data_IF_680007712821
#
_entry.id   IF_680007712821
#
_cell.length_a   1.000
_cell.length_b   1.000
_cell.length_c   1.000
_cell.angle_alpha   90.00
_cell.angle_beta   90.00
_cell.angle_gamma   90.00
#
_symmetry.space_group_name_H-M   'P 1'
#
loop_
_entity.id
_entity.type
_entity.pdbx_description
1 polymer ?
#
# COMPACT_ATOMS: atom_id res chain seq x y z
N UNK A 1 19.04 -23.04 -7.95
CA UNK A 1 18.75 -21.76 -6.66
C UNK A 1 17.87 -21.72 -6.99
N UNK A 2 16.95 -21.73 -4.96
CA UNK A 2 15.64 -21.86 -5.52
C UNK A 2 15.20 -20.34 -5.76
N UNK A 3 13.73 -20.45 -5.37
CA UNK A 3 13.22 -18.77 -6.22
C UNK A 3 13.29 -18.55 -4.97
N UNK A 4 13.20 -18.90 -3.52
CA UNK A 4 13.19 -18.40 -2.56
C UNK A 4 14.62 -17.55 -2.26
N UNK A 5 15.70 -18.18 -2.76
CA UNK A 5 16.87 -17.78 -2.49
C UNK A 5 17.48 -16.74 -3.40
N UNK A 6 16.64 -16.91 -4.56
CA UNK A 6 17.04 -15.66 -5.32
C UNK A 6 16.79 -14.40 -4.89
N UNK A 7 15.05 -14.42 -4.14
CA UNK A 7 14.91 -13.39 -3.30
C UNK A 7 14.83 -12.76 -2.36
N UNK A 8 15.80 -13.53 -1.84
CA UNK A 8 16.69 -13.34 -0.35
C UNK A 8 17.94 -12.25 -0.79
N UNK A 9 18.52 -12.95 -1.66
CA UNK A 9 19.60 -12.10 -2.19
C UNK A 9 19.34 -10.81 -2.80
N UNK A 10 17.91 -10.97 -3.52
CA UNK A 10 17.52 -9.58 -4.56
C UNK A 10 16.74 -8.56 -3.39
N UNK A 11 16.74 -8.93 -2.14
CA UNK A 11 16.29 -8.02 -0.82
C UNK A 11 17.49 -7.54 -0.43
N UNK A 12 18.64 -8.67 0.01
CA UNK A 12 19.65 -8.21 0.10
C UNK A 12 20.63 -6.79 -0.40
N UNK A 13 20.25 -6.84 -1.49
CA UNK A 13 20.90 -6.00 -2.84
C UNK A 13 20.27 -4.99 -2.95
N UNK A 14 18.82 -4.83 -2.32
CA UNK A 14 18.07 -3.64 -2.71
C UNK A 14 18.64 -2.57 -1.60
N UNK A 15 19.20 -3.09 -0.68
CA UNK A 15 19.89 -2.30 0.52
C UNK A 15 20.88 -1.37 -0.46
N UNK A 16 22.14 -1.98 -0.96
CA UNK A 16 22.51 -1.71 -1.71
C UNK A 16 22.48 -0.41 -2.78
N UNK A 17 23.22 0.69 -2.56
CA UNK A 17 23.07 1.92 -3.19
C UNK A 17 23.56 1.87 -4.95
N UNK A 18 22.95 0.66 -5.67
CA UNK A 18 22.98 0.83 -7.13
C UNK A 18 22.25 1.57 -7.54
N UNK A 19 22.98 2.74 -7.72
CA UNK A 19 22.82 4.13 -8.49
C UNK A 19 21.80 3.88 -10.14
N UNK A 20 21.16 4.70 -10.47
CA UNK A 20 20.39 5.75 -11.91
C UNK A 20 18.97 5.27 -11.62
N UNK A 21 18.34 4.89 -11.36
CA UNK A 21 16.86 5.00 -11.24
C UNK A 21 15.93 5.01 -10.09
N UNK A 22 16.79 5.75 -9.05
CA UNK A 22 15.53 6.34 -8.15
C UNK A 22 14.73 7.40 -8.12
N UNK A 23 13.94 8.39 -8.57
CA UNK A 23 13.61 9.47 -8.59
C UNK A 23 13.26 9.63 -7.18
N UNK A 24 13.87 10.85 -6.92
CA UNK A 24 13.43 11.49 -5.11
C UNK A 24 11.88 11.90 -5.24
N UNK A 25 11.25 11.30 -4.78
CA UNK A 25 9.58 11.60 -4.46
C UNK A 25 9.74 13.15 -4.09
N UNK A 26 9.38 14.53 -5.10
CA UNK A 26 9.12 15.64 -4.45
C UNK A 26 8.03 16.11 -4.41
N UNK A 27 7.85 17.02 -3.94
CA UNK A 27 6.58 17.90 -3.74
C UNK A 27 5.81 17.98 -5.05
N UNK A 28 4.53 18.14 -5.37
CA UNK A 28 3.89 18.54 -6.62
C UNK A 28 3.55 20.01 -6.63
N UNK A 29 4.02 20.71 -7.83
CA UNK A 29 3.66 21.78 -7.96
C UNK A 29 2.21 22.09 -8.09
N UNK A 30 1.81 21.57 -9.00
CA UNK A 30 0.35 21.28 -9.74
C UNK A 30 -0.58 20.66 -8.72
N UNK A 31 -0.51 20.06 -7.51
CA UNK A 31 -1.11 19.44 -6.72
C UNK A 31 -2.04 20.45 -6.14
N UNK A 32 -3.59 19.31 -6.28
CA UNK A 32 -4.72 19.62 -5.60
C UNK A 32 -4.62 19.91 -3.81
N UNK A 33 -5.09 21.16 -3.24
CA UNK A 33 -5.18 21.09 -1.37
C UNK A 33 -5.10 20.33 -1.15
N UNK A 34 -6.05 18.74 -1.63
CA UNK A 34 -5.94 17.69 -0.84
C UNK A 34 -5.76 16.28 -1.55
N UNK A 35 -5.55 15.12 -1.33
CA UNK A 35 -5.70 14.06 -1.45
C UNK A 35 -6.22 12.82 -0.50
N UNK A 36 -7.27 12.27 -1.59
CA UNK A 36 -7.84 11.02 -0.88
C UNK A 36 -7.32 9.85 -1.21
N UNK A 37 -7.16 8.86 -0.06
CA UNK A 37 -5.65 7.86 -0.58
C UNK A 37 -6.95 6.40 -0.36
N UNK A 38 -7.28 6.15 -1.30
CA UNK A 38 -8.37 4.83 -1.39
C UNK A 38 -8.00 3.72 -1.24
N UNK A 39 -7.84 3.19 0.66
CA UNK A 39 -7.58 1.97 0.71
C UNK A 39 -8.77 0.93 0.56
N UNK A 40 -8.44 -0.88 0.88
CA UNK A 40 -8.60 -1.78 0.46
C UNK A 40 -9.71 -2.62 1.35
N UNK A 41 -10.19 -1.65 2.54
CA UNK A 41 -10.51 -2.28 3.50
C UNK A 41 -12.57 -1.74 3.29
N UNK A 42 -13.60 -3.14 3.99
CA UNK A 42 -14.49 -2.86 3.57
C UNK A 42 -15.15 -1.66 3.82
N UNK A 43 -15.12 -0.81 4.59
CA UNK A 43 -15.71 0.67 4.84
C UNK A 43 -15.60 1.58 3.68
N UNK A 44 -14.79 1.28 2.33
CA UNK A 44 -14.71 2.10 1.04
C UNK A 44 -15.83 1.75 0.55
N UNK A 45 -16.96 1.00 0.44
CA UNK A 45 -17.84 0.86 -0.29
C UNK A 45 -19.13 1.92 0.15
N UNK A 46 -19.05 2.12 0.97
CA UNK A 46 -20.01 3.68 1.64
C UNK A 46 -19.58 5.32 1.84
N UNK A 47 -17.91 5.06 1.57
CA UNK A 47 -17.69 6.07 1.07
C UNK A 47 -18.01 6.02 -0.74
N UNK A 48 -17.67 5.40 -1.35
CA UNK A 48 -18.28 5.19 -2.87
C UNK A 48 -19.35 5.20 -3.36
N UNK A 49 -20.15 4.64 -2.61
CA UNK A 49 -22.14 5.06 -2.66
C UNK A 49 -22.84 6.37 -2.31
N UNK A 50 -21.84 7.03 -1.03
CA UNK A 50 -22.34 8.24 -1.66
C UNK A 50 -21.33 9.10 -2.18
N UNK A 51 -20.84 9.02 -3.28
CA UNK A 51 -20.42 10.13 -4.24
C UNK A 51 -21.02 9.84 -5.29
N UNK A 52 -21.59 10.92 -5.79
CA UNK A 52 -21.98 10.76 -7.16
C UNK A 52 -21.01 11.57 -8.48
N UNK A 53 -19.64 12.35 -7.49
CA UNK A 53 -18.88 12.74 -8.43
C UNK A 53 -17.49 12.49 -7.25
N UNK A 54 -16.31 12.51 -7.95
CA UNK A 54 -14.53 12.89 -7.22
C UNK A 54 -14.85 14.29 -6.47
N UNK A 55 -14.54 14.41 -5.48
CA UNK A 55 -14.20 15.63 -5.05
C UNK A 55 -13.20 16.61 -5.61
N UNK A 56 -13.97 17.92 -6.39
CA UNK A 56 -13.74 18.16 -7.36
C UNK A 56 -11.66 19.12 -6.74
N UNK A 57 -11.21 19.41 -5.19
CA UNK A 57 -9.81 20.15 -4.90
C UNK A 57 -9.06 18.72 -4.11
N UNK A 58 -9.31 17.68 -4.65
CA UNK A 58 -9.29 16.28 -4.42
C UNK A 58 -8.63 15.73 -5.17
N UNK A 59 -7.53 14.99 -5.04
CA UNK A 59 -6.71 14.02 -6.01
C UNK A 59 -6.75 12.73 -5.40
N UNK A 60 -6.94 11.96 -5.91
CA UNK A 60 -6.85 10.26 -5.71
C UNK A 60 -5.62 9.47 -5.98
N UNK A 61 -5.20 8.57 -4.70
CA UNK A 61 -4.56 7.63 -4.39
C UNK A 61 -4.89 6.33 -4.42
N UNK A 62 -5.19 5.44 -5.45
CA UNK A 62 -5.63 4.07 -5.59
C UNK A 62 -4.33 2.88 -4.92
N UNK A 63 -5.16 2.20 -4.58
CA UNK A 63 -3.68 0.82 -4.26
C UNK A 63 -3.80 -0.41 -4.32
N UNK A 64 -2.78 -1.02 -4.87
CA UNK A 64 -2.72 -2.68 -4.75
C UNK A 64 -4.05 -2.99 -6.24
N UNK A 65 -5.32 -3.84 -5.64
CA UNK A 65 -6.28 -4.37 -6.28
C UNK A 65 -7.09 -3.85 -7.09
N UNK A 66 -7.18 -2.45 -6.62
CA UNK A 66 -8.30 -1.02 -7.34
C UNK A 66 -8.19 -1.14 -8.37
N UNK A 67 -7.40 -1.12 -9.37
CA UNK A 67 -7.53 -1.06 -10.64
C UNK A 67 -8.65 -2.25 -11.37
N UNK A 68 -8.61 -3.37 -10.52
CA UNK A 68 -9.57 -4.21 -10.97
C UNK A 68 -11.19 -3.62 -10.73
N UNK A 69 -11.72 -2.81 -9.84
CA UNK A 69 -12.59 -2.26 -9.55
C UNK A 69 -13.28 -1.64 -10.89
N UNK A 70 -14.61 -1.39 -10.93
CA UNK A 70 -15.14 -0.38 -11.80
C UNK A 70 -15.06 0.94 -11.18
N UNK A 71 -14.93 1.43 -10.20
CA UNK A 71 -14.53 2.80 -9.56
C UNK A 71 -12.93 3.54 -10.09
N UNK A 72 -12.37 2.16 -10.66
CA UNK A 72 -11.19 3.19 -11.16
C UNK A 72 -11.12 3.99 -12.17
N UNK A 73 -11.53 3.84 -13.25
CA UNK A 73 -12.16 5.24 -14.06
C UNK A 73 -12.64 6.50 -13.82
N UNK A 74 -14.02 6.07 -12.68
CA UNK A 74 -14.48 7.22 -11.66
C UNK A 74 -13.53 7.65 -11.42
N UNK A 75 -12.78 7.50 -10.72
CA UNK A 75 -11.60 8.51 -9.62
C UNK A 75 -10.72 9.03 -10.20
N UNK A 76 -10.26 8.40 -11.58
CA UNK A 76 -9.07 9.04 -12.34
C UNK A 76 -7.72 9.26 -11.28
N UNK A 77 -7.29 8.73 -10.77
CA UNK A 77 -6.25 8.20 -9.74
C UNK A 77 -5.04 8.92 -10.08
N UNK A 78 -4.42 9.88 -9.62
CA UNK A 78 -3.96 10.94 -10.14
C UNK A 78 -2.16 9.86 -9.63
N UNK A 79 -2.10 9.23 -8.25
CA UNK A 79 -1.37 8.46 -8.19
C UNK A 79 -1.40 6.90 -7.86
N UNK A 80 -1.24 5.72 -7.93
CA UNK A 80 -1.22 4.40 -7.92
C UNK A 80 0.08 3.86 -6.99
N UNK A 81 -0.37 3.02 -5.65
CA UNK A 81 0.96 2.47 -4.95
C UNK A 81 0.79 0.74 -5.41
N UNK A 82 1.49 0.09 -5.52
CA UNK A 82 1.78 -1.34 -5.44
C UNK A 82 2.78 -1.41 -4.24
N UNK A 83 2.53 -2.30 -3.45
CA UNK A 83 3.33 -2.84 -2.58
C UNK A 83 3.39 -4.19 -2.48
N UNK A 84 2.20 -4.92 -2.30
CA UNK A 84 2.78 -6.39 -2.14
C UNK A 84 3.57 -7.08 -2.91
N UNK A 85 4.39 -7.92 -2.84
CA UNK A 85 5.35 -8.72 -3.23
C UNK A 85 4.08 -9.99 -4.22
N UNK A 86 2.94 -9.97 -4.18
CA UNK A 86 2.11 -10.73 -5.21
C UNK A 86 1.66 -9.87 -6.46
N UNK A 87 2.15 -9.00 -6.64
CA UNK A 87 2.63 -7.80 -7.26
C UNK A 87 3.43 -8.44 -8.64
N UNK A 88 4.61 -9.30 -8.55
CA UNK A 88 5.46 -9.56 -8.92
C UNK A 88 5.80 -10.59 -9.09
N UNK A 89 4.91 -11.52 -8.46
CA UNK A 89 4.84 -13.47 -8.58
C UNK A 89 4.07 -13.48 -9.37
N UNK A 90 4.38 -14.47 -10.38
CA UNK A 90 3.63 -14.94 -11.88
C UNK A 90 3.70 -13.63 -12.61
N UNK A 91 4.07 -13.02 -13.28
CA UNK A 91 3.60 -11.48 -14.08
C UNK A 91 3.41 -12.33 -15.49
N UNK A 92 4.14 -13.79 -15.99
CA UNK A 92 4.18 -14.26 -16.88
C UNK A 92 3.30 -14.88 -17.11
N UNK A 93 2.29 -15.16 -15.75
CA UNK A 93 1.18 -15.98 -15.99
C UNK A 93 -0.21 -14.62 -16.17
N UNK A 94 -1.01 -14.72 -17.57
CA UNK A 94 -2.32 -13.43 -17.84
C UNK A 94 -3.28 -13.77 -16.73
N UNK A 95 -3.43 -14.69 -16.01
CA UNK A 95 -4.33 -15.35 -15.12
C UNK A 95 -4.10 -14.99 -13.63
N UNK A 96 -2.75 -14.50 -13.60
CA UNK A 96 -2.41 -14.21 -12.14
C UNK A 96 -3.21 -12.62 -11.47
N UNK A 97 -3.16 -12.21 -10.62
CA UNK A 97 -3.71 -11.46 -9.94
C UNK A 97 -2.93 -9.67 -10.61
N UNK A 98 -1.63 -10.24 -10.68
CA UNK A 98 -0.13 -9.41 -10.85
C UNK A 98 -1.01 -8.60 -12.15
N UNK A 99 -0.58 -9.68 -13.03
CA UNK A 99 -1.23 -9.40 -14.34
C UNK A 99 -2.21 -8.86 -14.73
N UNK A 100 -3.19 -9.28 -14.17
CA UNK A 100 -4.87 -8.52 -14.45
C UNK A 100 -4.65 -6.97 -13.75
N UNK A 101 -3.86 -7.18 -12.89
CA UNK A 101 -3.51 -5.07 -12.40
C UNK A 101 -2.95 -4.53 -13.48
N UNK A 102 -2.26 -5.02 -13.70
CA UNK A 102 -1.11 -4.14 -14.80
C UNK A 102 -1.56 -4.15 -16.68
N UNK A 103 -3.12 -5.21 -17.09
CA UNK A 103 -3.55 -4.93 -17.94
C UNK A 103 -4.45 -4.03 -17.86
N UNK A 104 -4.74 -4.20 -16.21
CA UNK A 104 -6.56 -3.14 -16.48
C UNK A 104 -5.95 -1.84 -16.19
N UNK A 105 -4.78 -1.91 -15.80
CA UNK A 105 -4.20 -0.44 -16.22
C UNK A 105 -3.95 0.04 -17.54
N UNK A 106 -3.40 -0.54 -17.70
CA UNK A 106 -3.31 -0.14 -19.45
C UNK A 106 -4.20 -0.20 -20.31
N UNK A 107 -5.44 -1.30 -20.44
CA UNK A 107 -6.61 -0.33 -21.09
C UNK A 107 -7.38 0.28 -20.49
N UNK A 108 -7.57 0.52 -19.51
CA UNK A 108 -8.55 1.84 -19.11
C UNK A 108 -8.22 3.25 -18.95
N UNK A 109 -6.45 2.92 -18.44
CA UNK A 109 -5.81 4.44 -18.22
C UNK A 109 -5.84 5.51 -19.36
N UNK A 110 -6.72 6.46 -19.34
CA UNK A 110 -7.45 7.59 -20.22
C UNK A 110 -6.61 8.88 -20.24
N UNK A 111 -6.26 9.17 -18.97
CA UNK A 111 -5.74 10.40 -17.68
C UNK A 111 -3.64 9.84 -17.38
N UNK A 112 -2.95 11.07 -16.99
CA UNK A 112 -2.24 10.66 -16.39
C UNK A 112 -1.55 10.35 -15.10
N UNK A 113 -1.48 9.59 -15.04
CA UNK A 113 -0.96 8.84 -13.29
C UNK A 113 0.18 8.23 -13.31
N UNK A 114 0.57 8.54 -12.30
CA UNK A 114 1.76 8.06 -11.34
C UNK A 114 1.89 6.55 -10.66
N UNK A 115 2.85 5.38 -10.99
CA UNK A 115 2.32 4.30 -10.44
C UNK A 115 3.90 3.74 -9.65
N UNK A 116 3.75 3.77 -7.87
CA UNK A 116 5.09 3.92 -7.53
C UNK A 116 4.88 2.75 -6.85
N UNK A 117 6.20 2.05 -7.00
CA UNK A 117 6.98 0.65 -6.82
C UNK A 117 8.46 0.90 -5.93
N UNK A 118 8.15 -0.50 -5.17
CA UNK A 118 9.19 -0.60 -4.34
C UNK A 118 10.37 -1.46 -5.08
N UNK A 119 11.68 -0.36 -4.76
CA UNK A 119 12.49 -0.95 -5.49
C UNK A 119 13.47 -2.38 -5.00
N UNK A 120 12.75 -3.04 -4.06
CA UNK A 120 12.77 -4.49 -3.85
C UNK A 120 12.08 -5.48 -5.33
N UNK A 121 11.19 -4.89 -5.55
CA UNK A 121 10.54 -5.59 -7.18
C UNK A 121 11.35 -5.01 -8.30
N UNK A 122 12.81 -3.96 -8.57
CA UNK A 122 13.91 -3.93 -9.18
C UNK A 122 14.38 -5.55 -10.09
N UNK A 123 14.10 -5.80 -11.27
CA UNK A 123 14.34 -6.95 -12.20
C UNK A 123 13.25 -7.52 -12.44
N UNK A 124 11.98 -7.04 -12.23
CA UNK A 124 10.71 -6.78 -13.11
C UNK A 124 10.67 -5.64 -14.25
N UNK A 125 11.27 -5.22 -14.30
CA UNK A 125 10.58 -3.30 -14.64
C UNK A 125 10.49 -4.05 -16.37
N UNK A 126 11.12 -4.76 -16.75
CA UNK A 126 10.71 -5.04 -18.57
C UNK A 126 9.37 -5.50 -18.74
N UNK A 127 9.08 -6.86 -17.39
CA UNK A 127 8.11 -7.01 -18.01
C UNK A 127 6.75 -6.27 -17.02
N UNK A 128 6.83 -5.37 -16.32
CA UNK A 128 5.83 -4.38 -15.75
C UNK A 128 5.64 -3.56 -17.03
N UNK A 129 6.94 -2.69 -17.55
CA UNK A 129 6.78 -2.48 -18.32
C UNK A 129 5.81 -2.48 -20.11
N UNK A 130 6.41 -3.94 -20.25
CA UNK A 130 5.69 -4.78 -20.95
C UNK A 130 3.87 -4.29 -21.10
N UNK A 131 3.40 -5.08 -19.70
CA UNK A 131 2.07 -5.03 -19.13
C UNK A 131 1.51 -3.63 -18.97
N UNK A 132 1.73 -2.61 -18.36
CA UNK A 132 1.53 -1.91 -18.23
C UNK A 132 2.19 -0.07 -19.21
N UNK A 133 3.08 -0.37 -20.12
CA UNK A 133 3.44 0.50 -20.86
C UNK A 133 2.29 1.05 -21.62
N UNK A 134 1.62 2.27 -21.19
CA UNK A 134 0.60 3.58 -21.97
C UNK A 134 1.54 5.31 -21.60
N UNK A 135 1.23 5.78 -22.58
CA UNK A 135 2.36 6.93 -22.62
C UNK A 135 2.12 8.24 -21.51
N UNK A 136 0.33 8.00 -21.07
CA UNK A 136 0.28 8.40 -19.90
C UNK A 136 0.35 7.98 -18.35
N UNK A 137 1.50 6.67 -18.28
CA UNK A 137 1.85 6.21 -16.91
C UNK A 137 3.32 6.51 -16.94
N UNK A 138 3.27 7.21 -16.06
CA UNK A 138 4.54 7.59 -15.29
C UNK A 138 4.91 6.45 -14.33
N UNK A 139 6.14 5.50 -14.00
CA UNK A 139 6.53 4.49 -12.94
C UNK A 139 7.68 5.21 -12.31
N UNK A 140 7.33 4.99 -11.15
CA UNK A 140 8.43 5.55 -9.96
C UNK A 140 8.78 4.78 -9.18
N UNK A 141 10.28 4.33 -9.16
CA UNK A 141 10.54 3.50 -8.02
C UNK A 141 10.85 3.96 -6.62
N UNK A 142 10.30 3.53 -5.63
CA UNK A 142 10.52 3.94 -4.15
C UNK A 142 11.48 3.50 -3.32
N UNK A 143 12.39 3.80 -2.33
CA UNK A 143 13.31 2.78 -1.22
C UNK A 143 11.87 2.37 -0.30
N UNK A 144 11.90 1.25 -0.19
CA UNK A 144 10.96 0.25 0.79
C UNK A 144 11.91 -0.08 2.38
N UNK A 145 13.08 0.27 2.31
CA UNK A 145 14.06 -0.25 3.52
C UNK A 145 13.15 -0.26 4.64
N UNK A 146 12.09 -0.76 5.34
CA UNK A 146 11.44 -0.97 6.49
C UNK A 146 12.47 -1.39 7.41
N UNK A 147 13.04 -0.38 8.48
CA UNK A 147 14.00 -0.14 9.45
C UNK A 147 12.44 -0.02 10.77
N UNK A 148 12.53 -0.73 11.69
CA UNK A 148 11.78 -1.01 13.09
C UNK A 148 12.29 0.65 13.34
N UNK A 149 11.38 1.58 13.44
CA UNK A 149 11.58 3.42 13.62
C UNK A 149 11.10 3.25 14.95
N UNK A 150 11.54 4.66 15.46
CA UNK A 150 11.23 5.02 17.03
C UNK A 150 10.89 6.29 16.75
N UNK A 151 11.01 6.84 15.26
CA UNK A 151 10.36 8.31 15.04
C UNK A 151 11.33 9.54 16.10
N UNK A 152 12.43 9.12 16.20
CA UNK A 152 13.62 10.00 16.88
C UNK A 152 14.04 11.03 15.47
N UNK A 153 14.44 12.14 15.66
CA UNK A 153 15.19 12.80 14.96
C UNK A 153 15.73 12.59 14.13
N UNK A 154 16.83 11.62 13.85
CA UNK A 154 17.68 11.34 13.11
C UNK A 154 16.53 10.24 12.14
N UNK A 155 15.74 9.53 12.72
CA UNK A 155 14.65 8.38 11.88
C UNK A 155 14.08 9.51 10.82
N UNK A 156 13.21 10.47 11.59
CA UNK A 156 13.06 11.77 10.44
C UNK A 156 13.47 12.10 9.77
N UNK A 157 14.90 12.53 9.88
CA UNK A 157 15.78 13.17 8.68
C UNK A 157 15.91 12.23 8.12
N UNK A 158 16.22 10.80 7.85
CA UNK A 158 16.48 9.73 7.34
C UNK A 158 15.25 9.30 6.23
N UNK A 159 14.05 9.36 6.97
CA UNK A 159 12.82 9.56 5.93
C UNK A 159 12.96 11.10 5.31
N UNK A 160 12.87 11.85 5.62
CA UNK A 160 12.71 13.10 4.59
C UNK A 160 13.88 13.27 3.53
N UNK A 161 15.31 12.61 3.99
CA UNK A 161 15.99 11.69 2.32
C UNK A 161 15.72 10.59 1.72
N UNK A 162 14.27 10.33 2.36
CA UNK A 162 13.95 8.75 1.71
C UNK A 162 15.12 7.65 1.81
N UNK A 163 16.04 7.83 2.13
CA UNK A 163 17.03 6.71 2.88
C UNK A 163 16.39 5.28 3.68
N UNK A 164 15.02 6.10 4.36
CA UNK A 164 14.35 4.87 4.87
C UNK A 164 12.79 5.12 5.30
N UNK A 165 12.03 3.73 5.06
CA UNK A 165 10.52 4.23 5.48
C UNK A 165 10.35 3.80 6.25
N UNK A 166 9.07 4.12 7.27
CA UNK A 166 8.64 3.23 8.24
C UNK A 166 8.56 1.37 7.63
N UNK A 167 8.54 0.92 8.50
CA UNK A 167 8.29 -0.60 8.12
C UNK A 167 7.10 -0.90 7.54
N UNK A 168 6.74 -0.82 6.69
CA UNK A 168 5.20 -1.00 5.57
C UNK A 168 5.08 -2.66 5.90
N UNK A 169 3.91 -3.02 6.78
CA UNK A 169 3.36 -4.09 6.39
C UNK A 169 2.48 -4.35 5.65
N UNK A 170 1.29 -3.35 5.21
CA UNK A 170 0.55 -3.09 4.40
C UNK A 170 0.63 -1.62 3.47
N UNK A 171 0.54 -1.62 2.19
CA UNK A 171 0.30 -0.35 1.57
C UNK A 171 -0.05 0.74 1.87
N UNK A 172 -1.10 0.53 2.74
CA UNK A 172 -1.40 1.98 3.48
C UNK A 172 -0.38 2.92 3.89
N UNK A 173 0.99 1.89 4.58
CA UNK A 173 1.71 2.74 5.31
C UNK A 173 2.86 3.24 4.00
N UNK A 174 3.06 2.59 3.17
CA UNK A 174 3.79 3.19 1.63
C UNK A 174 3.22 4.37 1.22
N UNK A 175 1.60 4.47 1.02
CA UNK A 175 0.71 5.23 0.35
C UNK A 175 0.49 6.40 0.98
N UNK A 176 0.04 6.18 2.72
CA UNK A 176 0.19 7.58 3.46
C UNK A 176 1.81 8.36 2.84
N UNK A 177 2.67 7.80 3.46
CA UNK A 177 4.44 7.60 3.25
C UNK A 177 4.72 8.77 2.01
N UNK A 178 4.35 7.83 0.54
CA UNK A 178 4.21 8.65 -0.68
C UNK A 178 3.71 10.12 -0.89
N UNK A 179 2.25 10.08 -0.15
CA UNK A 179 1.41 11.43 -0.16
C UNK A 179 1.93 12.45 0.72
N UNK A 180 2.57 12.12 1.71
CA UNK A 180 3.47 13.15 2.43
C UNK A 180 4.82 13.74 1.97
N UNK A 181 5.83 13.21 1.01
CA UNK A 181 6.53 13.32 0.55
C UNK A 181 5.93 14.02 -1.26
N UNK A 182 4.68 13.65 -1.28
CA UNK A 182 4.47 14.74 -2.32
C UNK A 182 3.94 15.61 -1.98
N UNK A 183 4.30 16.03 -0.60
CA UNK A 183 3.60 17.74 -0.03
C UNK A 183 2.00 17.98 -0.50
N UNK A 184 1.17 17.12 0.22
CA UNK A 184 -0.13 17.65 0.14
C UNK A 184 -0.58 17.81 1.74
N UNK A 185 -1.27 19.10 1.43
CA UNK A 185 -1.62 19.87 2.57
C UNK A 185 -2.14 18.79 3.49
N UNK A 186 -3.25 18.21 2.92
CA UNK A 186 -3.93 17.27 3.74
C UNK A 186 -4.14 16.39 3.16
N UNK A 187 -4.35 14.78 3.37
CA UNK A 187 -4.57 13.33 2.99
C UNK A 187 -5.40 13.12 4.19
N UNK A 188 -6.19 12.23 3.32
CA UNK A 188 -7.74 11.80 3.80
C UNK A 188 -7.49 10.14 3.35
N UNK A 189 -7.82 9.16 4.54
CA UNK A 189 -7.88 7.97 4.35
C UNK A 189 -9.13 7.63 4.19
N UNK A 190 -9.59 6.72 3.24
CA UNK A 190 -11.13 5.81 2.94
C UNK A 190 -10.22 4.53 2.77
N UNK A 191 -11.49 3.65 3.57
CA UNK A 191 -11.23 2.10 3.74
C UNK A 191 -10.01 1.61 4.27
N UNK A 192 -9.79 2.83 5.24
CA UNK A 192 -8.97 2.30 6.10
C UNK A 192 -8.62 1.60 7.55
N UNK A 193 -9.93 0.47 7.17
CA UNK A 193 -10.78 -0.26 8.61
C UNK A 193 -9.23 -0.99 9.68
N UNK A 194 -8.46 -1.42 9.19
CA UNK A 194 -7.83 -2.55 10.24
C UNK A 194 -8.42 -3.38 11.01
N UNK A 195 -9.77 -3.68 10.53
CA UNK A 195 -10.47 -4.53 11.40
C UNK A 195 -10.12 -5.95 11.60
N UNK A 196 -9.03 -6.29 10.70
CA UNK A 196 -9.43 -8.51 10.39
C UNK A 196 -8.97 -9.19 11.83
N UNK A 197 -8.74 -8.17 12.82
CA UNK A 197 -8.67 -8.95 14.40
C UNK A 197 -10.13 -9.11 14.80
N UNK A 198 -11.16 -8.70 14.36
CA UNK A 198 -12.48 -9.00 14.33
C UNK A 198 -12.56 -10.51 13.50
N UNK A 199 -12.14 -11.28 12.85
CA UNK A 199 -11.77 -12.30 12.08
C UNK A 199 -11.03 -13.55 12.40
N UNK A 200 -10.70 -13.42 13.42
CA UNK A 200 -9.81 -14.20 14.22
C UNK A 200 -10.42 -15.39 15.12
N UNK A 201 -9.58 -16.69 14.69
CA UNK A 201 -10.62 -17.72 15.52
C UNK A 201 -9.28 -18.44 15.99
N UNK A 202 -9.73 -19.36 16.98
CA UNK A 202 -8.77 -20.44 17.40
C UNK A 202 -10.23 -22.06 16.97
N UNK A 203 -9.59 -22.55 15.90
CA UNK A 203 -10.40 -23.58 16.16
C UNK A 203 -9.86 -24.91 17.15
N UNK A 204 -10.83 -26.08 17.04
CA UNK A 204 -10.84 -27.42 18.01
C UNK A 204 -9.30 -27.67 18.47
N UNK A 205 -8.66 -27.68 17.33
CA UNK A 205 -6.70 -27.68 16.94
C UNK A 205 -6.31 -26.52 17.32
N UNK A 206 -6.95 -25.39 18.00
CA UNK A 206 -5.65 -24.68 18.56
C UNK A 206 -4.99 -23.79 17.02
N UNK A 207 -5.65 -23.86 16.31
CA UNK A 207 -5.30 -23.37 14.85
C UNK A 207 -5.65 -22.54 14.97
N UNK A 208 -4.90 -20.80 14.06
CA UNK A 208 -5.37 -20.04 13.93
C UNK A 208 -6.07 -19.90 12.60
N UNK A 209 -7.13 -19.38 13.02
CA UNK A 209 -7.75 -19.10 11.47
C UNK A 209 -8.21 -17.69 11.30
N UNK A 210 -8.25 -17.54 10.31
CA UNK A 210 -8.93 -16.11 9.52
C UNK A 210 -10.43 -16.17 8.21
N UNK A 211 -11.08 -15.32 8.32
CA UNK A 211 -11.75 -14.69 7.94
C UNK A 211 -11.99 -13.78 6.69
N UNK A 212 -10.93 -13.81 5.96
CA UNK A 212 -10.09 -12.56 4.84
C UNK A 212 -11.57 -12.30 4.48
N UNK A 213 -11.72 -10.60 4.45
CA UNK A 213 -12.77 -9.77 4.45
C UNK A 213 -12.19 -8.87 3.81
N UNK A 214 -11.74 -8.72 2.33
CA UNK A 214 -12.07 -7.31 1.78
C UNK A 214 -13.00 -6.75 0.53
N UNK A 215 -12.78 -5.60 0.33
CA UNK A 215 -14.13 -4.94 -0.41
C UNK A 215 -14.64 -5.45 -1.23
N UNK A 216 -13.99 -6.94 -1.91
CA UNK A 216 -14.90 -7.23 -3.05
C UNK A 216 -15.39 -8.17 -3.32
N UNK A 217 -15.02 -9.40 -1.96
CA UNK A 217 -14.99 -10.65 -1.70
C UNK A 217 -16.80 -10.74 -1.02
N UNK A 218 -17.26 -11.55 -2.11
CA UNK A 218 -19.04 -11.70 -2.47
C UNK A 218 -19.08 -12.42 -0.71
N UNK A 219 -18.88 -13.83 -0.68
CA UNK A 219 -18.64 -14.63 0.61
C UNK A 219 -17.31 -15.62 1.55
N UNK A 220 -16.83 -14.64 2.06
CA UNK A 220 -15.21 -14.74 2.73
C UNK A 220 -15.65 -15.82 3.57
N UNK A 221 -14.54 -16.83 3.24
CA UNK A 221 -14.35 -18.10 4.02
C UNK A 221 -13.75 -18.12 5.11
N UNK A 222 -13.87 -19.46 6.10
CA UNK A 222 -12.71 -19.26 6.94
C UNK A 222 -11.17 -20.42 6.32
N UNK A 223 -10.14 -19.74 6.81
CA UNK A 223 -8.69 -20.27 6.08
C UNK A 223 -8.15 -20.62 7.40
N UNK A 224 -7.39 -21.53 7.11
CA UNK A 224 -6.19 -21.55 8.33
C UNK A 224 -5.56 -20.43 7.95
N UNK A 225 -4.41 -19.62 9.03
CA UNK A 225 -3.59 -18.20 8.93
C UNK A 225 -2.54 -19.11 8.68
N UNK A 226 -1.56 -19.08 7.48
CA UNK A 226 -0.35 -19.63 7.21
C UNK A 226 0.47 -18.73 7.02
N UNK A 227 1.95 -19.18 8.08
CA UNK A 227 2.89 -18.19 7.52
C UNK A 227 3.78 -19.27 6.53
N UNK A 228 3.91 -20.36 6.14
CA UNK A 228 4.12 -21.14 5.34
C UNK A 228 3.32 -22.04 4.78
N UNK A 229 2.96 -21.62 3.91
CA UNK A 229 1.80 -22.48 3.06
C UNK A 229 2.47 -23.97 2.62
N UNK A 230 3.70 -24.16 2.45
CA UNK A 230 4.45 -25.38 1.75
C UNK A 230 4.43 -26.13 2.67
N UNK A 231 5.34 -25.42 4.10
CA UNK A 231 5.47 -25.90 5.43
C UNK A 231 4.48 -26.51 6.59
N UNK A 232 3.09 -26.01 6.27
CA UNK A 232 1.61 -25.87 7.04
C UNK A 232 1.96 -25.21 8.47
N UNK A 233 3.13 -23.89 8.38
CA UNK A 233 3.45 -23.69 9.52
C UNK A 233 2.22 -22.56 9.85
N UNK A 234 1.61 -22.14 11.11
CA UNK A 234 0.54 -21.63 11.33
C UNK A 234 0.87 -20.28 11.86
N UNK A 235 0.37 -19.30 11.86
CA UNK A 235 0.65 -18.04 12.49
C UNK A 235 0.05 -18.50 13.90
N UNK A 236 1.08 -17.99 15.03
CA UNK A 236 0.08 -18.11 16.64
C UNK A 236 -0.66 -16.82 16.87
N UNK A 237 -1.25 -16.52 17.40
CA UNK A 237 -2.17 -15.51 18.38
C UNK A 237 -1.03 -13.95 18.65
N UNK A 238 -0.19 -14.83 19.15
CA UNK A 238 1.37 -13.75 19.44
C UNK A 238 1.90 -13.14 18.05
N UNK A 239 2.22 -13.75 17.20
CA UNK A 239 2.93 -13.46 15.95
C UNK A 239 1.50 -12.25 15.35
N UNK A 240 0.51 -12.25 15.55
CA UNK A 240 -0.29 -11.20 14.96
C UNK A 240 -0.26 -10.59 15.85
N UNK A 241 -0.50 -10.50 16.83
CA UNK A 241 -0.67 -9.00 18.03
C UNK A 241 0.88 -8.45 17.39
N UNK A 242 1.78 -9.27 17.78
CA UNK A 242 3.46 -8.42 17.19
C UNK A 242 3.52 -7.61 15.85
N UNK A 243 3.04 -8.66 14.77
CA UNK A 243 2.45 -7.90 13.69
C UNK A 243 1.72 -6.02 13.80
N UNK A 244 0.81 -6.56 14.28
CA UNK A 244 -0.13 -5.32 14.26
C UNK A 244 0.77 -4.03 15.27
N UNK A 245 0.65 -4.54 16.49
CA UNK A 245 2.02 -3.66 17.47
C UNK A 245 2.80 -2.82 16.43
N UNK A 246 3.89 -3.87 15.63
CA UNK A 246 4.42 -3.02 14.51
C UNK A 246 3.80 -1.94 13.66
N UNK A 247 3.02 -2.17 13.26
CA UNK A 247 2.39 -1.87 12.22
C UNK A 247 1.65 -0.41 13.14
N UNK A 248 1.02 -0.90 14.23
CA UNK A 248 0.16 0.94 14.69
C UNK A 248 1.96 1.53 14.74
N UNK A 249 2.97 1.36 15.27
CA UNK A 249 4.33 1.91 15.51
C UNK A 249 4.72 2.78 13.95
N UNK A 250 4.23 2.23 12.71
CA UNK A 250 4.64 2.75 11.83
C UNK A 250 3.55 3.82 11.30
N UNK A 251 2.47 3.38 11.82
CA UNK A 251 1.44 4.72 11.54
C UNK A 251 1.45 6.11 12.60
N UNK A 252 2.31 5.91 13.89
CA UNK A 252 2.89 6.95 15.08
C UNK A 252 3.79 7.62 14.35
N UNK A 253 4.77 6.76 13.90
CA UNK A 253 6.13 7.54 12.71
C UNK A 253 5.22 8.23 11.81
N UNK A 254 4.43 7.72 11.18
CA UNK A 254 4.03 8.35 9.66
C UNK A 254 3.67 9.91 10.47
N UNK A 255 2.91 9.77 11.33
CA UNK A 255 2.21 10.73 12.27
C UNK A 255 3.35 11.55 12.74
N UNK A 256 4.64 11.40 13.00
CA UNK A 256 5.40 12.26 13.39
C UNK A 256 5.67 13.09 12.17
N UNK A 257 6.35 12.47 10.95
CA UNK A 257 6.55 13.27 10.00
C UNK A 257 6.03 13.96 9.45
N UNK A 258 4.40 13.58 9.25
CA UNK A 258 3.24 14.67 8.39
C UNK A 258 3.50 15.77 9.30
N UNK A 259 3.47 15.30 10.80
CA UNK A 259 3.73 16.69 11.13
C UNK A 259 4.59 17.95 10.90
N UNK A 260 6.05 17.30 11.08
CA UNK A 260 7.28 17.65 10.29
C UNK A 260 7.27 18.46 9.44
N UNK A 261 6.22 17.54 8.38
CA UNK A 261 6.35 18.50 6.97
C UNK A 261 5.03 19.41 7.11
N UNK A 262 4.22 19.53 7.95
CA UNK A 262 2.99 20.48 7.80
C UNK A 262 1.95 19.84 7.00
N UNK A 263 1.71 18.23 7.17
CA UNK A 263 0.87 17.36 6.42
C UNK A 263 -0.27 16.85 7.69
N UNK A 264 -1.34 17.44 7.21
CA UNK A 264 -2.39 16.90 8.31
C UNK A 264 -2.84 15.63 7.33
N UNK A 265 -2.91 14.77 8.25
CA UNK A 265 -3.28 13.14 8.03
C UNK A 265 -4.90 12.99 8.78
N UNK A 266 -5.76 12.47 7.88
CA UNK A 266 -7.05 12.63 8.52
C UNK A 266 -7.49 11.53 7.73
N UNK A 267 -7.95 10.47 9.35
CA UNK A 267 -8.65 9.32 8.54
C UNK A 267 -10.16 9.52 8.76
N UNK A 268 -10.79 9.18 7.67
CA UNK A 268 -12.35 9.63 7.62
C UNK A 268 -13.46 8.09 7.50
N UNK A 269 -12.41 6.76 7.78
CA UNK A 269 -13.13 5.67 7.70
C UNK A 269 -13.88 5.52 9.39
N UNK A 270 -14.91 5.59 9.40
CA UNK A 270 -15.46 5.64 10.62
C UNK A 270 -15.04 4.37 11.63
N UNK A 271 -15.24 3.31 11.41
CA UNK A 271 -14.78 1.85 12.14
C UNK A 271 -13.04 1.89 12.10
N UNK A 272 -12.23 2.86 12.02
CA UNK A 272 -11.07 2.41 11.21
C UNK A 272 -10.29 1.91 12.99
N UNK A 273 -9.43 1.32 13.42
CA UNK A 273 -8.54 0.85 13.91
C UNK A 273 -7.39 1.55 14.19
N UNK A 274 -7.18 2.28 13.14
CA UNK A 274 -6.03 3.53 13.07
C UNK A 274 -6.37 4.94 13.90
N UNK A 275 -5.35 4.66 15.46
CA UNK A 275 -5.39 5.86 16.02
C UNK A 275 -4.32 6.90 16.17
N UNK A 276 -3.18 6.60 15.33
CA UNK A 276 -2.26 7.34 14.92
C UNK A 276 -2.67 9.03 14.22
N UNK A 277 -3.98 8.94 13.47
CA UNK A 277 -4.09 10.43 12.80
C UNK A 277 -5.65 10.82 13.24
N UNK A 278 -5.60 12.22 12.97
CA UNK A 278 -6.80 12.74 13.01
C UNK A 278 -8.22 11.89 12.91
N UNK A 279 -9.36 11.70 13.63
CA UNK A 279 -10.57 11.27 12.94
C UNK A 279 -11.50 12.24 13.09
N UNK A 280 -12.19 12.18 11.54
CA UNK A 280 -12.86 13.12 11.56
C UNK A 280 -14.31 11.86 10.63
N UNK A 281 -15.65 12.11 10.94
CA UNK A 281 -16.33 11.53 10.22
C UNK A 281 -17.05 12.80 9.64
#
# INVERSE_FOLDING_TARGET
>A
MSRLVKYAVRFFLSFLPSQSRHASIAPLEDRKPSLVILANGPGLSHYIEGLSEPEASTDSMCVNLFALNSNFEFFKPRHYVIFDPLFVVGLDDPDSMASKVFRSIHSKLSWHMTLYIPLRFKGYEAQIEKLASVEKLRIVYFRDAGLPLDGGATTLWLMDKQVIMPRAQNVLVAAIYIGILLGYPKIFLEGADHSWHRYLHLNDENKLMIKDVHFYDGNPKMTPLLKDAENRVHFSVEDIFRAYYLLHKSYRVLAKISKRRGVQVINRTPDSFIDAFQKKQ
#
